data_IF_424948820254
#
_entry.id   IF_424948820254
#
_cell.length_a   1.000
_cell.length_b   1.000
_cell.length_c   1.000
_cell.angle_alpha   90.00
_cell.angle_beta   90.00
_cell.angle_gamma   90.00
#
_symmetry.space_group_name_H-M   'P 1'
#
loop_
_entity.id
_entity.type
_entity.pdbx_description
1 polymer ?
#
# COMPACT_ATOMS: atom_id res chain seq x y z
N UNK A 1 -28.04 31.82 82.88
CA UNK A 1 -28.52 30.98 81.69
C UNK A 1 -28.04 31.20 80.47
N UNK A 2 -26.78 31.57 79.82
CA UNK A 2 -27.26 31.95 78.57
C UNK A 2 -27.00 30.79 77.47
N UNK A 3 -28.08 30.32 76.88
CA UNK A 3 -27.53 29.32 75.56
C UNK A 3 -27.70 30.01 74.72
N UNK A 4 -26.10 29.25 73.68
CA UNK A 4 -25.59 29.48 72.81
C UNK A 4 -26.22 28.69 71.96
N UNK A 5 -26.79 29.78 70.88
CA UNK A 5 -27.13 28.88 69.14
C UNK A 5 -26.38 28.65 68.55
N UNK A 6 -25.78 27.31 67.97
CA UNK A 6 -24.68 27.10 66.67
C UNK A 6 -24.88 26.89 65.61
N UNK A 7 -25.44 27.85 64.74
CA UNK A 7 -25.79 27.87 63.55
C UNK A 7 -24.91 27.14 62.46
N UNK A 8 -25.12 25.73 62.16
CA UNK A 8 -24.37 24.86 61.52
C UNK A 8 -24.87 25.49 59.81
N UNK A 9 -24.17 25.99 58.95
CA UNK A 9 -23.99 26.25 57.45
C UNK A 9 -23.76 25.24 56.61
N UNK A 10 -24.49 24.18 56.33
CA UNK A 10 -23.91 23.03 55.37
C UNK A 10 -23.97 24.05 54.05
N UNK A 11 -22.58 24.41 53.59
CA UNK A 11 -22.13 24.72 52.24
C UNK A 11 -22.39 23.22 51.37
N UNK A 12 -23.64 23.09 50.38
CA UNK A 12 -23.26 22.06 49.59
C UNK A 12 -22.64 22.21 48.20
N UNK A 13 -21.67 21.33 48.11
CA UNK A 13 -20.75 21.54 47.40
C UNK A 13 -21.32 20.68 46.04
N UNK A 14 -21.71 21.81 45.05
CA UNK A 14 -22.50 21.18 43.57
C UNK A 14 -21.14 20.74 43.02
N UNK A 15 -20.54 19.39 42.78
CA UNK A 15 -19.81 18.98 41.70
C UNK A 15 -20.55 19.06 40.24
N UNK A 16 -20.75 20.19 39.80
CA UNK A 16 -20.58 19.97 38.40
C UNK A 16 -19.48 18.75 37.79
N UNK A 17 -19.78 17.80 37.36
CA UNK A 17 -19.29 16.78 36.56
C UNK A 17 -19.97 17.13 35.12
N UNK A 18 -18.80 17.85 34.83
CA UNK A 18 -18.57 18.14 33.22
C UNK A 18 -18.35 17.12 32.25
N UNK A 19 -19.78 16.80 31.86
CA UNK A 19 -19.89 15.51 30.77
C UNK A 19 -19.05 15.84 29.39
N UNK A 20 -17.32 15.81 29.83
CA UNK A 20 -16.80 15.86 28.52
C UNK A 20 -17.69 14.96 27.43
N UNK A 21 -18.88 15.82 26.50
CA UNK A 21 -18.81 15.35 25.05
C UNK A 21 -17.75 14.88 24.45
N UNK A 22 -17.25 13.68 24.62
CA UNK A 22 -16.31 12.62 23.68
C UNK A 22 -17.08 13.44 22.43
N UNK A 23 -16.41 13.95 21.81
CA UNK A 23 -15.81 14.45 20.32
C UNK A 23 -15.96 13.01 19.48
N UNK A 24 -16.96 12.90 18.91
CA UNK A 24 -17.49 11.48 18.43
C UNK A 24 -16.91 11.13 17.02
N UNK A 25 -16.82 12.60 16.24
CA UNK A 25 -15.89 13.13 14.84
C UNK A 25 -14.14 12.41 15.08
N UNK A 26 -13.64 12.06 16.51
CA UNK A 26 -12.49 11.59 15.86
C UNK A 26 -12.49 10.28 16.21
N UNK A 27 -13.19 9.19 16.41
CA UNK A 27 -13.40 8.03 17.03
C UNK A 27 -13.06 7.49 15.60
N UNK A 28 -12.23 6.48 15.93
CA UNK A 28 -11.34 5.56 14.88
C UNK A 28 -12.56 4.41 15.01
N UNK A 29 -13.13 4.02 13.74
CA UNK A 29 -13.88 2.55 13.59
C UNK A 29 -12.87 1.52 13.06
N UNK A 30 -12.89 0.55 14.62
CA UNK A 30 -12.21 -1.36 13.87
C UNK A 30 -13.28 -2.17 13.92
N UNK A 31 -12.77 -2.81 12.89
CA UNK A 31 -14.24 -4.03 12.53
C UNK A 31 -13.60 -5.26 11.94
N UNK A 32 -13.82 -6.29 11.97
CA UNK A 32 -12.97 -7.74 11.82
C UNK A 32 -14.28 -8.24 10.77
N UNK A 33 -14.16 -8.83 9.85
CA UNK A 33 -15.16 -10.13 9.06
C UNK A 33 -14.19 -11.18 8.54
N UNK A 34 -14.60 -11.94 8.28
CA UNK A 34 -14.24 -13.51 7.90
C UNK A 34 -15.37 -13.94 6.59
N UNK A 35 -14.35 -14.15 5.71
CA UNK A 35 -15.28 -14.44 3.96
C UNK A 35 -14.65 -16.46 4.24
N UNK A 36 -16.08 -16.43 4.14
CA UNK A 36 -16.03 -17.67 3.75
C UNK A 36 -15.35 -18.56 2.39
N UNK A 37 -15.08 -19.64 2.17
CA UNK A 37 -14.44 -19.66 0.68
C UNK A 37 -15.93 -20.08 -0.07
N UNK A 38 -16.33 -20.18 -1.64
CA UNK A 38 -17.08 -20.68 -2.06
C UNK A 38 -17.09 -21.80 -3.25
N UNK A 39 -17.81 -22.70 -3.06
CA UNK A 39 -17.40 -24.35 -3.70
C UNK A 39 -17.01 -24.26 -4.82
N UNK A 40 -16.70 -23.02 -5.53
CA UNK A 40 -16.12 -23.08 -7.21
C UNK A 40 -14.69 -21.95 -7.12
N UNK A 41 -14.50 -21.43 -5.54
CA UNK A 41 -13.13 -21.04 -5.39
C UNK A 41 -12.08 -21.99 -5.16
N UNK A 42 -10.83 -21.38 -5.68
CA UNK A 42 -9.40 -21.74 -4.98
C UNK A 42 -9.23 -21.49 -3.63
N UNK A 43 -10.01 -21.22 -2.60
CA UNK A 43 -9.60 -20.76 -1.29
C UNK A 43 -9.72 -21.75 -0.38
N UNK A 44 -9.28 -22.76 0.03
CA UNK A 44 -8.95 -23.55 1.03
C UNK A 44 -9.41 -23.12 2.94
N UNK A 45 -9.39 -21.88 2.96
CA UNK A 45 -9.88 -21.58 4.17
C UNK A 45 -10.13 -20.18 4.16
N UNK A 46 -11.00 -19.89 5.32
CA UNK A 46 -11.65 -18.89 5.66
C UNK A 46 -10.80 -17.57 5.49
N UNK A 47 -10.77 -16.45 4.73
CA UNK A 47 -10.15 -15.05 4.66
C UNK A 47 -10.58 -14.07 5.55
N UNK A 48 -9.68 -13.68 6.41
CA UNK A 48 -9.62 -12.85 7.56
C UNK A 48 -9.58 -11.26 6.96
N UNK A 49 -9.75 -10.61 7.38
CA UNK A 49 -9.81 -9.03 6.97
C UNK A 49 -10.15 -8.30 8.41
N UNK A 50 -9.71 -7.12 8.35
CA UNK A 50 -9.40 -5.85 9.41
C UNK A 50 -9.54 -4.69 8.68
N UNK A 51 -10.75 -3.90 8.80
CA UNK A 51 -10.70 -2.57 8.41
C UNK A 51 -10.42 -1.26 9.73
N UNK A 52 -10.00 -0.52 9.60
CA UNK A 52 -10.12 0.32 10.29
C UNK A 52 -10.18 1.88 9.66
N UNK A 53 -11.07 2.48 10.05
CA UNK A 53 -11.39 3.80 9.66
C UNK A 53 -10.96 4.92 10.51
N UNK A 54 -10.17 5.64 9.89
CA UNK A 54 -9.52 6.41 10.91
C UNK A 54 -10.36 8.01 11.34
N UNK A 55 -11.13 8.47 10.93
CA UNK A 55 -12.43 9.35 10.99
C UNK A 55 -13.61 8.78 10.16
N UNK A 56 -14.66 8.09 11.98
CA UNK A 56 -15.70 7.72 11.50
C UNK A 56 -16.95 8.69 10.72
N UNK A 57 -16.68 9.97 10.18
CA UNK A 57 -17.56 10.60 9.62
C UNK A 57 -17.11 11.08 8.46
N UNK A 58 -17.72 11.06 7.70
CA UNK A 58 -17.64 11.80 6.44
C UNK A 58 -17.70 10.30 5.06
N UNK A 59 -17.32 10.28 3.52
CA UNK A 59 -17.05 9.56 3.10
C UNK A 59 -15.63 9.22 2.83
N UNK A 60 -16.08 7.78 2.79
CA UNK A 60 -14.67 7.23 2.22
C UNK A 60 -14.43 7.69 1.12
N UNK A 61 -13.10 7.97 0.67
CA UNK A 61 -12.53 8.10 -0.83
C UNK A 61 -12.29 6.67 -1.40
N UNK A 62 -11.84 5.89 -0.86
CA UNK A 62 -10.72 4.70 -1.27
C UNK A 62 -10.25 3.80 -0.01
N UNK A 63 -10.14 2.68 -0.43
CA UNK A 63 -9.33 1.80 0.50
C UNK A 63 -8.21 1.34 0.29
N UNK A 64 -6.94 1.30 1.48
CA UNK A 64 -5.57 1.00 1.58
C UNK A 64 -5.38 -0.54 1.88
N UNK A 65 -5.56 -1.04 1.41
CA UNK A 65 -5.65 -2.61 1.12
C UNK A 65 -4.14 -2.67 1.62
N UNK A 66 -3.44 -3.38 2.96
CA UNK A 66 -2.08 -3.61 2.97
C UNK A 66 -2.31 -5.13 3.63
N UNK A 67 -1.56 -6.45 2.57
CA UNK A 67 -1.40 -7.43 2.75
C UNK A 67 -0.50 -7.95 3.92
N UNK A 68 -0.85 -8.62 5.11
CA UNK A 68 -0.36 -9.29 6.49
C UNK A 68 0.89 -10.28 5.99
N UNK A 69 1.74 -9.54 5.39
CA UNK A 69 2.97 -10.79 5.09
C UNK A 69 4.95 -9.91 5.96
N UNK A 70 4.50 -10.37 6.76
CA UNK A 70 5.70 -10.26 7.49
C UNK A 70 5.33 -8.92 8.63
N UNK A 71 6.27 -9.00 10.11
CA UNK A 71 5.98 -7.58 10.93
C UNK A 71 5.74 -6.60 10.64
N UNK A 72 7.03 -5.80 10.04
CA UNK A 72 7.37 -4.47 9.22
C UNK A 72 5.61 -3.61 8.52
N UNK A 73 4.92 -4.74 7.72
CA UNK A 73 3.85 -4.42 6.74
C UNK A 73 2.95 -4.57 7.79
N UNK A 74 2.76 -5.20 9.07
CA UNK A 74 1.58 -4.87 9.51
C UNK A 74 1.55 -3.95 10.68
N UNK A 75 2.81 -4.10 11.09
CA UNK A 75 2.88 -2.83 12.09
C UNK A 75 2.69 -1.23 10.81
N UNK A 76 2.86 -1.14 10.20
CA UNK A 76 2.74 -0.09 8.89
C UNK A 76 1.02 0.19 9.16
N UNK A 77 0.07 -1.06 8.91
CA UNK A 77 -1.56 -1.13 9.29
C UNK A 77 -1.56 -0.21 10.50
N UNK A 78 -0.82 -0.40 11.83
CA UNK A 78 -1.13 0.53 13.02
C UNK A 78 -0.28 1.52 13.02
N UNK A 79 0.24 2.23 11.92
CA UNK A 79 1.36 3.25 12.27
C UNK A 79 1.00 4.55 12.55
N UNK A 80 0.73 5.22 13.47
CA UNK A 80 0.48 6.58 13.60
C UNK A 80 1.08 7.32 12.13
N UNK A 81 1.41 7.66 11.50
CA UNK A 81 2.01 8.84 10.69
C UNK A 81 0.92 7.53 9.29
N UNK A 82 0.67 6.88 9.10
CA UNK A 82 -0.31 5.42 8.38
C UNK A 82 -1.76 6.13 8.52
N UNK A 83 -2.11 5.80 9.83
CA UNK A 83 -3.32 6.40 10.40
C UNK A 83 -3.77 7.83 9.90
N UNK A 84 -3.10 8.77 10.28
CA UNK A 84 -2.72 9.90 10.07
C UNK A 84 -2.87 10.45 8.55
N UNK A 85 -1.68 9.71 7.65
CA UNK A 85 -2.23 10.05 6.39
C UNK A 85 -3.30 9.18 5.37
N UNK A 86 -3.82 8.27 6.09
CA UNK A 86 -5.64 7.75 5.54
C UNK A 86 -6.57 8.87 5.66
N UNK A 87 -6.93 9.18 7.50
CA UNK A 87 -7.44 10.09 7.63
C UNK A 87 -7.45 11.16 6.86
N UNK A 88 -6.28 11.92 6.50
CA UNK A 88 -5.93 13.29 5.59
C UNK A 88 -6.87 12.59 4.44
N UNK A 89 -6.50 11.94 4.09
CA UNK A 89 -7.02 11.38 2.57
C UNK A 89 -8.23 10.36 2.62
N UNK A 90 -9.16 10.50 3.41
CA UNK A 90 -10.28 9.86 3.72
C UNK A 90 -10.31 8.27 3.39
N UNK A 91 -9.33 7.75 3.64
CA UNK A 91 -8.96 6.32 3.24
C UNK A 91 -9.31 5.37 4.41
N UNK A 92 -10.27 4.28 4.07
CA UNK A 92 -10.38 3.56 5.33
C UNK A 92 -8.87 2.35 4.94
N UNK A 93 -8.27 2.04 6.54
CA UNK A 93 -6.87 1.28 5.81
C UNK A 93 -7.81 -0.26 6.12
N UNK A 94 -7.89 -1.54 5.12
CA UNK A 94 -7.69 -3.10 5.26
C UNK A 94 -6.70 -3.96 5.67
N UNK A 95 -6.25 -4.72 6.46
CA UNK A 95 -5.82 -5.43 6.53
C UNK A 95 -5.92 -6.77 5.93
N UNK A 96 -5.61 -7.48 5.28
CA UNK A 96 -6.01 -8.68 4.49
C UNK A 96 -5.15 -9.95 5.43
N UNK A 97 -5.47 -10.32 6.23
CA UNK A 97 -4.93 -11.61 6.45
C UNK A 97 -4.74 -12.77 5.83
N UNK A 98 -4.23 -13.93 6.51
CA UNK A 98 -4.07 -15.14 5.84
C UNK A 98 -5.27 -16.00 5.03
N UNK A 99 -5.28 -16.03 3.71
CA UNK A 99 -6.33 -17.27 2.96
C UNK A 99 -5.07 -18.52 2.12
N UNK A 100 -6.08 -19.76 2.91
CA UNK A 100 -4.80 -20.48 2.56
C UNK A 100 -5.60 -20.44 0.68
N UNK A 101 -4.45 -21.19 -0.01
CA UNK A 101 -5.15 -21.76 -1.28
C UNK A 101 -5.41 -23.50 -1.58
N UNK A 102 -6.11 -24.62 -2.57
CA UNK A 102 -6.16 -25.52 -2.56
C UNK A 102 -5.59 -25.88 -3.09
N UNK A 103 -4.68 -25.60 -3.64
CA UNK A 103 -3.63 -26.45 -4.55
C UNK A 103 -1.97 -26.58 -3.73
N UNK A 104 -1.78 -28.02 -3.66
CA UNK A 104 -0.58 -28.32 -3.54
C UNK A 104 1.01 -27.96 -3.88
N UNK A 105 1.38 -27.22 -2.49
CA UNK A 105 2.97 -26.47 -3.27
C UNK A 105 2.48 -24.76 -3.39
N UNK A 106 1.32 -24.29 -3.11
CA UNK A 106 0.68 -22.88 -3.16
C UNK A 106 1.04 -22.16 -2.00
N UNK A 107 2.40 -20.98 -1.95
CA UNK A 107 2.39 -20.46 -0.71
C UNK A 107 1.48 -19.82 -0.07
N UNK A 108 0.52 -19.98 0.03
CA UNK A 108 -1.02 -19.10 0.50
C UNK A 108 -1.77 -18.65 -0.41
N UNK A 109 -2.09 -17.33 -0.53
CA UNK A 109 -2.51 -16.45 -1.23
C UNK A 109 -1.39 -15.67 -2.33
N UNK A 110 -0.57 -16.24 -2.00
CA UNK A 110 0.79 -15.38 -2.73
C UNK A 110 0.69 -15.74 -4.41
N UNK A 111 0.50 -17.25 -4.94
CA UNK A 111 0.17 -17.96 -6.20
C UNK A 111 -1.32 -18.08 -6.33
N UNK A 112 -2.15 -17.67 -6.22
CA UNK A 112 -3.57 -18.15 -6.03
C UNK A 112 -3.51 -17.03 -7.17
N UNK A 113 -4.42 -17.07 -8.34
CA UNK A 113 -5.12 -16.55 -9.00
C UNK A 113 -6.33 -15.78 -8.48
N UNK A 114 -6.15 -14.31 -8.70
CA UNK A 114 -7.16 -13.31 -7.84
C UNK A 114 -8.78 -13.38 -8.27
N UNK A 115 -8.83 -14.08 -9.68
CA UNK A 115 -9.88 -14.08 -10.46
C UNK A 115 -10.52 -15.37 -9.86
N UNK A 116 -9.92 -16.43 -9.33
CA UNK A 116 -10.45 -17.84 -9.11
C UNK A 116 -10.81 -17.90 -7.34
N UNK A 117 -11.07 -16.75 -6.89
CA UNK A 117 -11.55 -16.71 -5.37
C UNK A 117 -10.87 -15.28 -4.24
N UNK A 118 -9.61 -14.96 -4.34
CA UNK A 118 -9.20 -14.30 -3.77
C UNK A 118 -9.70 -12.51 -4.16
N UNK A 119 -9.92 -12.20 -4.95
CA UNK A 119 -10.38 -11.26 -5.95
C UNK A 119 -11.80 -11.10 -5.32
N UNK A 120 -12.84 -12.09 -5.57
CA UNK A 120 -14.25 -11.78 -5.17
C UNK A 120 -14.22 -11.80 -3.74
N UNK A 121 -13.32 -12.74 -2.80
CA UNK A 121 -13.35 -12.70 -1.48
C UNK A 121 -13.14 -11.33 -0.82
N UNK A 122 -12.54 -10.46 -1.40
CA UNK A 122 -11.90 -9.17 -1.00
C UNK A 122 -13.04 -8.05 -1.38
N UNK A 123 -14.05 -8.37 -2.59
CA UNK A 123 -15.04 -7.65 -2.46
C UNK A 123 -15.79 -8.20 -1.63
N UNK A 124 -16.47 -9.62 -1.68
CA UNK A 124 -17.41 -9.36 -0.24
C UNK A 124 -16.76 -8.96 0.96
N UNK A 125 -15.59 -9.01 1.53
CA UNK A 125 -15.39 -8.38 2.76
C UNK A 125 -15.75 -7.17 2.61
N UNK A 126 -15.30 -6.41 1.59
CA UNK A 126 -15.79 -5.15 1.31
C UNK A 126 -17.29 -4.65 1.87
N UNK A 127 -18.36 -5.90 1.03
CA UNK A 127 -19.65 -5.59 1.04
C UNK A 127 -19.74 -5.86 2.71
N UNK A 128 -19.13 -6.70 3.27
CA UNK A 128 -19.61 -6.86 4.70
C UNK A 128 -19.58 -5.94 5.35
N UNK A 129 -18.03 -5.06 5.39
CA UNK A 129 -17.96 -4.06 6.29
C UNK A 129 -19.15 -3.11 5.51
N UNK A 130 -18.93 -2.62 4.64
CA UNK A 130 -20.74 -1.44 4.39
C UNK A 130 -21.75 -1.86 4.92
N UNK A 131 -22.38 -2.96 5.03
CA UNK A 131 -23.25 -3.27 6.21
C UNK A 131 -22.99 -2.92 7.37
N UNK A 132 -21.45 -3.46 8.13
CA UNK A 132 -21.54 -3.61 9.54
C UNK A 132 -21.35 -2.25 9.75
N UNK A 133 -20.50 -1.57 9.13
CA UNK A 133 -20.42 0.42 9.13
C UNK A 133 -20.95 1.15 9.37
N UNK A 134 -21.92 1.08 8.08
CA UNK A 134 -22.91 1.96 7.56
C UNK A 134 -22.58 2.67 6.22
N UNK A 135 -21.21 2.56 6.19
CA UNK A 135 -20.15 3.23 5.01
C UNK A 135 -20.77 2.31 3.65
N UNK A 136 -21.83 2.68 2.96
CA UNK A 136 -22.42 2.18 1.82
C UNK A 136 -21.18 2.22 0.75
N UNK A 137 -20.61 3.29 0.46
CA UNK A 137 -19.57 3.40 -0.63
C UNK A 137 -18.33 2.14 -0.24
N UNK A 138 -18.39 1.67 0.79
CA UNK A 138 -17.18 0.85 0.57
C UNK A 138 -17.38 -0.43 -0.19
N UNK A 139 -18.66 -0.99 -0.73
CA UNK A 139 -18.78 -1.52 -1.23
C UNK A 139 -18.54 -1.40 -3.14
N UNK A 140 -17.89 -0.84 -3.19
CA UNK A 140 -17.74 0.40 -4.41
C UNK A 140 -16.14 1.10 -4.52
N UNK A 141 -15.77 1.29 -3.30
CA UNK A 141 -14.19 1.92 -2.96
C UNK A 141 -13.41 1.81 -4.08
N UNK A 142 -12.86 3.07 -4.27
CA UNK A 142 -11.46 3.18 -5.28
C UNK A 142 -10.73 1.94 -4.22
N UNK A 143 -9.66 1.68 -4.45
CA UNK A 143 -8.51 0.39 -3.89
C UNK A 143 -6.74 1.00 -4.36
N UNK A 144 -6.32 0.83 -2.92
CA UNK A 144 -4.57 1.11 -3.10
C UNK A 144 -4.31 0.01 -2.53
N UNK A 145 -3.36 -0.81 -3.67
CA UNK A 145 -2.70 -2.02 -2.98
C UNK A 145 -1.65 -1.69 -2.05
N UNK A 146 -0.99 -2.39 -1.19
CA UNK A 146 0.57 -2.63 -1.06
C UNK A 146 0.59 -4.35 -0.65
N UNK A 147 1.81 -4.64 -1.19
CA UNK A 147 1.97 -5.79 -0.95
C UNK A 147 3.83 -6.24 -0.81
N UNK A 148 3.97 -7.22 -0.01
CA UNK A 148 5.27 -7.32 0.18
C UNK A 148 5.70 -8.84 -0.22
N UNK A 149 6.77 -8.99 -0.62
CA UNK A 149 7.50 -9.99 -1.08
C UNK A 149 6.09 -11.21 -2.04
N UNK A 150 5.71 -12.12 -1.84
CA UNK A 150 4.54 -12.76 -2.95
C UNK A 150 3.31 -12.24 -2.60
N UNK A 151 3.01 -11.58 -2.06
CA UNK A 151 1.76 -10.48 -2.00
C UNK A 151 2.21 -8.94 -2.99
N UNK A 152 3.59 -8.60 -3.37
CA UNK A 152 3.80 -7.83 -4.37
C UNK A 152 3.61 -8.36 -6.03
N UNK A 153 3.22 -9.30 -6.63
CA UNK A 153 2.84 -10.07 -7.47
C UNK A 153 1.03 -9.96 -7.54
N UNK A 154 0.88 -10.43 -6.40
CA UNK A 154 -0.71 -10.44 -6.22
C UNK A 154 -1.61 -9.24 -6.24
N UNK A 155 -0.70 -8.36 -5.43
CA UNK A 155 -0.98 -6.76 -5.70
C UNK A 155 -0.99 -6.48 -7.06
N UNK A 156 -0.08 -6.76 -8.42
CA UNK A 156 0.02 -6.27 -9.70
C UNK A 156 -1.05 -7.10 -10.23
N UNK A 157 -1.84 -8.74 -9.77
CA UNK A 157 -2.57 -9.58 -9.98
C UNK A 157 -3.95 -8.71 -10.30
N UNK A 158 -4.09 -8.15 -8.75
CA UNK A 158 -5.20 -7.24 -8.56
C UNK A 158 -5.45 -6.21 -9.38
N UNK A 159 -4.93 -5.29 -9.33
CA UNK A 159 -4.45 -4.72 -10.36
C UNK A 159 -5.02 -4.66 -11.88
N UNK A 160 -4.38 -5.52 -12.19
CA UNK A 160 -4.61 -6.36 -13.59
C UNK A 160 -6.48 -6.60 -13.62
N UNK A 161 -7.15 -7.22 -12.26
CA UNK A 161 -7.78 -7.47 -12.59
C UNK A 161 -8.87 -6.27 -12.34
N UNK A 162 -8.89 -5.56 -12.02
CA UNK A 162 -9.74 -4.33 -11.23
C UNK A 162 -9.22 -2.93 -11.23
N UNK A 163 -8.64 -2.59 -12.61
CA UNK A 163 -7.84 -1.56 -13.12
C UNK A 163 -8.62 -0.24 -12.79
N UNK A 164 -9.88 -0.18 -13.21
CA UNK A 164 -10.98 0.89 -12.84
C UNK A 164 -11.06 1.35 -11.69
N UNK A 165 -10.92 0.28 -10.78
CA UNK A 165 -10.99 0.57 -9.30
C UNK A 165 -9.70 0.99 -8.60
N UNK A 166 -8.85 1.03 -9.38
CA UNK A 166 -7.14 1.12 -8.41
C UNK A 166 -6.90 2.50 -8.59
N UNK A 167 -6.26 3.15 -7.70
CA UNK A 167 -5.77 4.22 -7.56
C UNK A 167 -4.32 4.33 -7.74
N UNK A 168 -3.48 2.96 -7.24
CA UNK A 168 -2.18 2.71 -6.88
C UNK A 168 -1.71 1.12 -6.53
N UNK A 169 -0.65 0.94 -7.13
CA UNK A 169 0.09 0.18 -6.00
C UNK A 169 1.53 0.31 -5.61
N UNK A 170 1.99 -0.72 -4.60
CA UNK A 170 3.14 -0.46 -4.00
C UNK A 170 3.56 -1.97 -3.46
N UNK A 171 4.19 -2.03 -4.64
CA UNK A 171 5.16 -3.53 -4.21
C UNK A 171 6.51 -3.41 -3.66
N UNK A 172 6.66 -3.79 -2.53
CA UNK A 172 7.89 -3.75 -1.54
C UNK A 172 8.43 -5.28 -1.49
N UNK A 173 9.74 -5.95 -2.05
CA UNK A 173 10.46 -6.46 -2.48
C UNK A 173 9.87 -7.77 -2.75
N UNK A 174 8.97 -7.40 -4.18
CA UNK A 174 8.32 -8.31 -5.09
C UNK A 174 9.01 -9.56 -5.48
N UNK A 175 8.30 -10.53 -5.33
CA UNK A 175 9.22 -11.83 -5.60
C UNK A 175 7.78 -12.17 -6.88
N UNK A 176 8.64 -13.76 -7.51
CA UNK A 176 8.00 -14.51 -8.22
C UNK A 176 7.70 -13.70 -9.74
N UNK A 177 8.14 -12.48 -10.10
CA UNK A 177 8.22 -11.92 -11.33
C UNK A 177 8.48 -12.87 -12.60
N UNK A 178 8.26 -14.10 -12.51
CA UNK A 178 8.98 -14.93 -13.80
C UNK A 178 8.09 -14.48 -15.10
N UNK A 179 8.86 -14.57 -16.42
CA UNK A 179 8.09 -13.99 -17.21
C UNK A 179 7.13 -15.43 -17.99
N UNK A 180 7.15 -16.28 -17.38
CA UNK A 180 6.89 -18.05 -17.58
C UNK A 180 6.33 -18.93 -16.37
N UNK A 181 5.37 -19.30 -16.50
CA UNK A 181 4.21 -19.92 -15.80
C UNK A 181 3.52 -19.45 -14.34
N UNK A 182 2.97 -19.63 -13.74
CA UNK A 182 2.01 -19.02 -12.67
C UNK A 182 2.20 -17.52 -12.20
N UNK A 183 3.09 -17.55 -11.87
CA UNK A 183 3.59 -16.52 -11.65
C UNK A 183 3.70 -15.01 -12.27
N UNK A 184 3.37 -15.16 -14.19
CA UNK A 184 3.72 -14.29 -14.74
C UNK A 184 2.61 -13.23 -14.43
N UNK A 185 3.05 -11.98 -14.55
CA UNK A 185 1.88 -10.76 -14.53
C UNK A 185 1.76 -10.49 -15.82
N UNK A 186 0.34 -10.48 -16.25
CA UNK A 186 0.06 -9.99 -17.70
C UNK A 186 -1.00 -8.84 -17.59
N UNK A 187 -0.44 -7.95 -17.83
CA UNK A 187 -1.08 -6.15 -17.36
C UNK A 187 -2.30 -6.03 -18.98
N UNK A 188 -3.33 -5.87 -18.98
CA UNK A 188 -3.85 -5.12 -20.04
C UNK A 188 -3.75 -3.67 -20.46
N UNK A 189 -3.87 -3.33 -21.36
CA UNK A 189 -3.55 -1.37 -21.03
C UNK A 189 -3.78 -0.53 -20.55
N UNK A 190 -5.06 -0.98 -20.28
CA UNK A 190 -5.65 0.07 -18.88
C UNK A 190 -4.91 -0.22 -17.75
N UNK A 191 -4.19 -1.68 -16.95
CA UNK A 191 -4.34 -2.14 -15.92
C UNK A 191 -2.69 -0.99 -16.02
N UNK A 192 -1.82 -0.90 -17.34
CA UNK A 192 -0.62 -0.55 -17.29
C UNK A 192 -0.53 0.94 -17.00
N UNK A 193 -1.73 1.45 -17.08
CA UNK A 193 -1.67 3.28 -17.03
C UNK A 193 -2.52 3.07 -15.25
N UNK A 194 -2.73 1.90 -14.58
CA UNK A 194 -2.41 1.99 -13.15
C UNK A 194 -1.16 2.47 -12.10
N UNK A 195 -0.59 3.49 -12.10
CA UNK A 195 0.68 4.44 -11.18
C UNK A 195 1.65 2.63 -10.21
N UNK A 196 2.38 1.99 -10.19
CA UNK A 196 3.35 1.50 -8.99
C UNK A 196 4.52 2.03 -8.20
N UNK A 197 4.08 1.54 -7.59
CA UNK A 197 5.54 2.46 -6.73
C UNK A 197 6.34 1.16 -6.64
N UNK A 198 7.49 0.21 -7.09
CA UNK A 198 8.57 -0.69 -6.59
C UNK A 198 9.47 -0.66 -5.95
N UNK A 199 9.78 -1.43 -4.96
CA UNK A 199 11.16 -1.08 -3.93
C UNK A 199 11.34 -2.39 -3.82
N UNK A 200 12.44 -2.82 -4.27
CA UNK A 200 13.32 -3.63 -4.55
C UNK A 200 14.35 -3.69 -3.58
N UNK A 201 14.82 -4.81 -2.62
CA UNK A 201 15.92 -5.11 -1.65
C UNK A 201 17.22 -5.10 -2.23
N UNK A 202 18.25 -4.20 -2.33
CA UNK A 202 19.81 -4.40 -2.87
C UNK A 202 20.67 -5.57 -2.36
N UNK A 203 20.28 -6.15 -1.28
CA UNK A 203 21.04 -7.70 -0.84
C UNK A 203 19.74 -8.62 -0.43
N UNK A 204 18.62 -8.54 -1.06
CA UNK A 204 17.44 -9.31 -1.33
C UNK A 204 18.09 -10.53 -1.94
N UNK A 205 18.08 -11.77 -1.16
CA UNK A 205 18.38 -13.15 -1.46
C UNK A 205 17.36 -14.19 -1.72
N UNK A 206 16.13 -13.37 -1.31
CA UNK A 206 15.26 -14.03 -1.76
C UNK A 206 14.10 -13.54 -3.28
N UNK A 207 14.05 -12.63 -3.28
CA UNK A 207 13.34 -12.06 -4.22
C UNK A 207 14.13 -11.14 -5.42
N UNK A 208 15.54 -10.64 -4.73
CA UNK A 208 16.27 -9.93 -5.82
C UNK A 208 15.66 -8.60 -6.22
N UNK A 209 16.99 -8.58 -7.05
CA UNK A 209 16.29 -6.77 -7.59
C UNK A 209 15.97 -7.27 -8.76
N UNK A 210 16.43 -7.90 -9.68
CA UNK A 210 16.76 -8.28 -11.65
C UNK A 210 15.14 -8.21 -11.69
N UNK A 211 14.57 -9.31 -11.17
CA UNK A 211 12.85 -9.62 -11.98
C UNK A 211 12.33 -8.81 -12.03
N UNK A 212 12.51 -7.96 -10.61
CA UNK A 212 11.33 -6.82 -10.17
C UNK A 212 11.74 -5.31 -11.37
N UNK A 213 12.90 -5.31 -11.20
CA UNK A 213 13.52 -4.53 -12.48
C UNK A 213 12.69 -4.81 -13.76
N UNK A 214 13.34 -6.10 -14.65
CA UNK A 214 12.90 -6.53 -15.91
C UNK A 214 11.17 -6.00 -15.72
N UNK A 215 10.73 -6.74 -14.82
CA UNK A 215 8.93 -6.62 -14.64
C UNK A 215 8.59 -4.33 -15.28
N UNK A 216 9.31 -3.95 -13.87
CA UNK A 216 9.38 -2.57 -14.09
C UNK A 216 9.53 -2.26 -15.35
N UNK A 217 10.72 -2.33 -15.77
CA UNK A 217 11.23 -1.83 -17.53
C UNK A 217 10.13 -2.42 -18.26
N UNK A 218 9.76 -3.30 -18.69
CA UNK A 218 9.21 -4.28 -19.53
C UNK A 218 7.65 -2.96 -19.90
N UNK A 219 7.11 -2.57 -18.69
CA UNK A 219 5.90 -1.63 -18.53
C UNK A 219 5.97 -0.35 -18.79
N UNK A 220 7.28 0.48 -18.38
CA UNK A 220 7.73 1.44 -18.80
C UNK A 220 8.00 1.74 -19.67
N UNK A 221 8.48 1.35 -20.74
CA UNK A 221 8.71 1.28 -22.33
C UNK A 221 7.51 1.31 -22.97
N UNK A 222 6.58 0.88 -22.59
CA UNK A 222 5.05 0.77 -22.57
C UNK A 222 3.78 2.36 -22.52
N UNK A 223 5.15 3.16 -21.96
CA UNK A 223 4.59 4.23 -20.90
C UNK A 223 3.75 4.12 -19.49
N UNK A 224 4.05 3.14 -19.12
CA UNK A 224 3.30 3.41 -17.58
C UNK A 224 3.89 4.06 -16.63
N UNK A 225 3.26 4.91 -15.89
CA UNK A 225 3.43 5.81 -14.82
C UNK A 225 3.90 5.57 -13.34
N UNK A 226 4.87 4.41 -13.90
CA UNK A 226 6.07 3.39 -12.78
C UNK A 226 7.13 4.23 -12.11
N UNK A 227 7.37 4.16 -11.25
CA UNK A 227 8.66 4.67 -10.02
C UNK A 227 9.12 2.96 -9.90
N UNK A 228 10.35 2.90 -9.91
CA UNK A 228 11.28 1.63 -9.52
C UNK A 228 12.01 2.14 -8.44
N UNK A 229 12.70 2.12 -7.29
CA UNK A 229 14.04 2.27 -6.88
C UNK A 229 14.20 1.05 -5.79
N UNK A 230 15.43 0.99 -5.57
CA UNK A 230 16.48 -0.09 -4.15
C UNK A 230 16.33 0.55 -3.21
N UNK A 231 16.23 -0.12 -1.84
CA UNK A 231 16.75 -0.09 -0.63
C UNK A 231 18.24 -0.74 -0.79
N UNK A 232 19.22 0.37 -0.88
CA UNK A 232 20.67 -0.36 -1.10
C UNK A 232 21.16 -1.12 0.42
N UNK A 233 21.53 -2.43 -0.11
CA UNK A 233 22.09 -3.11 0.95
C UNK A 233 21.19 -3.59 2.03
N UNK A 234 19.75 -3.35 1.70
CA UNK A 234 18.51 -3.97 2.39
C UNK A 234 18.37 -5.46 1.96
N UNK A 235 18.29 -6.45 3.21
CA UNK A 235 18.25 -8.14 2.40
C UNK A 235 16.47 -7.98 2.24
N UNK A 236 15.71 -9.12 2.50
CA UNK A 236 14.10 -9.48 2.35
C UNK A 236 13.15 -9.13 3.02
N UNK A 237 13.37 -7.94 3.36
CA UNK A 237 12.51 -7.15 4.54
C UNK A 237 12.65 -5.21 4.23
N UNK A 238 12.09 -5.17 5.60
CA UNK A 238 12.23 -3.40 5.64
C UNK A 238 11.29 -2.85 4.93
N UNK A 239 9.84 -2.85 4.57
CA UNK A 239 8.85 -2.23 3.72
C UNK A 239 9.06 -0.67 4.84
N UNK A 240 9.27 -1.10 6.09
CA UNK A 240 8.58 0.45 6.83
C UNK A 240 9.65 1.79 6.76
N UNK A 241 10.81 1.09 6.50
CA UNK A 241 11.74 1.77 5.79
C UNK A 241 11.33 3.35 4.80
N UNK A 242 10.87 2.53 3.76
CA UNK A 242 9.93 3.58 2.63
C UNK A 242 8.91 3.97 3.18
N UNK A 243 8.27 4.12 4.17
CA UNK A 243 6.90 4.81 4.86
C UNK A 243 7.13 6.17 4.29
N UNK A 244 8.03 7.28 4.69
CA UNK A 244 7.73 8.31 4.07
C UNK A 244 7.54 8.27 2.45
N UNK A 245 8.61 7.59 1.60
CA UNK A 245 8.49 7.45 -0.10
C UNK A 245 7.24 7.32 -0.43
N UNK A 246 6.32 5.89 0.68
CA UNK A 246 5.70 5.67 0.19
C UNK A 246 4.43 6.56 -0.29
N UNK A 247 4.03 7.13 1.64
CA UNK A 247 3.21 8.03 1.53
C UNK A 247 2.94 9.91 1.18
N UNK A 248 4.56 10.20 0.42
CA UNK A 248 4.98 11.06 -0.78
C UNK A 248 4.48 10.94 -1.85
N UNK A 249 4.55 9.77 -2.33
CA UNK A 249 4.36 9.23 -3.62
C UNK A 249 2.46 9.05 -3.74
N UNK A 250 1.85 8.76 -2.45
CA UNK A 250 0.88 8.01 -2.80
C UNK A 250 0.04 9.32 -2.59
N UNK A 251 0.41 10.50 -1.88
CA UNK A 251 -0.16 11.21 -1.99
C UNK A 251 -0.36 12.17 -2.84
N UNK A 252 1.01 12.67 -3.56
CA UNK A 252 0.94 12.61 -5.38
C UNK A 252 0.25 12.34 -5.94
N UNK A 253 0.22 10.74 -6.11
CA UNK A 253 -0.97 9.83 -6.89
C UNK A 253 -2.20 10.10 -6.65
N UNK A 254 -2.83 10.08 -5.34
CA UNK A 254 -4.08 10.04 -5.02
C UNK A 254 -4.50 11.46 -5.82
N UNK A 255 -3.89 12.72 -5.09
CA UNK A 255 -3.66 14.33 -5.98
C UNK A 255 -4.28 14.39 -7.40
N UNK A 256 -3.82 13.47 -8.22
CA UNK A 256 -4.10 13.32 -9.18
C UNK A 256 -4.98 12.65 -9.99
N UNK A 257 -4.66 11.86 -9.60
CA UNK A 257 -5.31 10.23 -9.86
C UNK A 257 -7.09 9.96 -9.56
N UNK A 258 -7.60 10.42 -8.21
CA UNK A 258 -8.13 10.03 -7.19
C UNK A 258 -9.25 11.26 -7.38
N UNK A 259 -10.75 11.45 -7.20
CA UNK A 259 -11.85 12.33 -8.23
C UNK A 259 -12.46 12.76 -6.56
N UNK A 260 -13.05 13.95 -7.18
CA UNK A 260 -13.29 14.65 -6.03
C UNK A 260 -14.38 14.03 -4.98
N UNK A 261 -14.69 13.26 -6.02
CA UNK A 261 -16.18 12.63 -5.50
C UNK A 261 -15.89 11.25 -5.38
N UNK A 262 -16.11 10.17 -4.16
CA UNK A 262 -16.00 9.60 -3.42
C UNK A 262 -15.91 7.86 -4.67
N UNK A 263 -17.34 7.77 -5.40
CA UNK A 263 -17.11 6.99 -6.30
C UNK A 263 -16.91 7.18 -7.89
N UNK A 264 -16.54 8.70 -7.80
CA UNK A 264 -15.72 9.09 -9.16
C UNK A 264 -15.03 8.11 -10.28
N UNK A 265 -14.93 8.42 -11.31
CA UNK A 265 -14.08 7.29 -12.56
C UNK A 265 -12.61 7.81 -12.35
N UNK A 266 -11.80 7.10 -11.97
CA UNK A 266 -10.30 7.32 -11.76
C UNK A 266 -9.85 8.32 -13.15
N UNK A 267 -9.23 9.40 -13.05
CA UNK A 267 -8.82 10.17 -13.66
C UNK A 267 -7.22 9.59 -14.74
N UNK A 268 -6.91 9.65 -15.79
CA UNK A 268 -5.55 8.92 -16.32
C UNK A 268 -4.44 10.29 -15.84
N UNK A 269 -3.66 8.97 -15.32
CA UNK A 269 -2.39 10.58 -14.71
C UNK A 269 -1.87 10.72 -16.32
N UNK A 270 -1.24 12.32 -16.50
CA UNK A 270 -0.64 12.75 -17.55
C UNK A 270 0.65 12.84 -17.04
N UNK A 271 1.40 12.56 -17.97
CA UNK A 271 3.35 12.73 -17.94
C UNK A 271 4.07 14.01 -18.42
N UNK A 272 2.78 15.39 -18.86
CA UNK A 272 3.74 16.62 -19.13
C UNK A 272 4.03 17.12 -18.29
N UNK A 273 3.91 16.98 -17.00
CA UNK A 273 4.45 18.14 -15.91
C UNK A 273 5.24 17.26 -15.03
N UNK A 274 5.69 15.88 -14.95
CA UNK A 274 6.42 14.79 -14.18
C UNK A 274 8.00 15.41 -14.85
N UNK A 275 8.70 14.04 -13.05
CA UNK A 275 9.99 14.27 -13.62
C UNK A 275 10.30 12.77 -13.74
N UNK A 276 11.20 12.67 -14.46
CA UNK A 276 12.24 11.56 -14.37
C UNK A 276 13.08 10.87 -13.44
N UNK A 277 13.42 10.00 -13.29
CA UNK A 277 14.09 9.61 -12.44
C UNK A 277 14.83 8.36 -13.14
N UNK A 278 16.44 8.04 -13.06
CA UNK A 278 17.03 7.23 -13.62
C UNK A 278 18.30 6.91 -12.55
N UNK A 279 18.26 5.43 -12.57
CA UNK A 279 19.91 5.01 -12.11
C UNK A 279 20.90 3.98 -12.44
N UNK A 280 22.05 4.05 -11.93
CA UNK A 280 22.94 3.06 -12.47
C UNK A 280 22.95 2.06 -11.41
N UNK A 281 23.29 0.87 -11.41
CA UNK A 281 23.30 -0.09 -10.84
C UNK A 281 24.83 -0.20 -10.58
N UNK A 282 25.11 -1.48 -9.80
CA UNK A 282 26.16 -1.99 -9.41
C UNK A 282 25.92 -3.46 -8.69
N UNK A 283 26.75 -4.49 -9.65
CA UNK A 283 26.24 -5.66 -8.72
C UNK A 283 26.41 -6.10 -7.65
N UNK A 284 26.08 -7.46 -6.84
CA UNK A 284 26.61 -7.59 -5.52
C UNK A 284 26.83 -8.86 -6.13
N UNK A 285 27.42 -9.47 -4.99
CA UNK A 285 27.81 -10.89 -4.55
C UNK A 285 26.78 -11.95 -4.78
N UNK A 286 25.40 -11.34 -4.38
CA UNK A 286 24.33 -11.74 -3.43
C UNK A 286 23.48 -12.39 -4.38
N UNK A 287 22.97 -13.65 -4.28
CA UNK A 287 22.15 -14.44 -5.17
C UNK A 287 20.88 -14.52 -4.63
N UNK A 288 19.75 -14.43 -5.37
CA UNK A 288 18.37 -14.08 -5.35
C UNK A 288 18.01 -15.78 -5.07
N UNK A 289 16.79 -16.14 -5.05
CA UNK A 289 15.97 -17.51 -4.97
C UNK A 289 16.28 -18.62 -6.29
N UNK A 290 16.36 -17.42 -7.26
CA UNK A 290 16.65 -17.50 -8.71
C UNK A 290 18.23 -18.00 -9.05
N UNK A 291 18.80 -17.62 -8.55
CA UNK A 291 20.38 -17.81 -8.63
C UNK A 291 20.64 -16.17 -9.55
N UNK A 292 19.71 -15.23 -9.43
CA UNK A 292 19.98 -14.10 -10.40
C UNK A 292 21.08 -13.47 -9.44
N UNK A 293 21.94 -11.74 -10.21
CA UNK A 293 22.38 -11.46 -8.99
C UNK A 293 21.43 -10.11 -8.79
N UNK A 294 21.88 -10.09 -7.19
CA UNK A 294 21.15 -8.45 -7.08
C UNK A 294 22.12 -7.08 -7.17
N UNK A 295 21.72 -6.44 -7.42
CA UNK A 295 22.57 -4.87 -7.31
C UNK A 295 21.95 -3.93 -6.58
N UNK A 296 22.53 -3.23 -5.99
CA UNK A 296 22.43 -1.67 -5.33
C UNK A 296 22.76 -0.48 -6.49
N UNK A 297 22.02 0.44 -6.02
CA UNK A 297 21.77 1.71 -7.41
C UNK A 297 23.52 2.45 -6.51
N UNK A 298 24.35 2.39 -7.68
CA UNK A 298 25.48 3.12 -7.68
C UNK A 298 25.25 4.69 -7.82
N UNK A 299 24.41 5.08 -8.66
CA UNK A 299 24.04 6.63 -8.83
C UNK A 299 22.74 6.57 -9.16
N UNK A 300 21.87 8.02 -8.53
CA UNK A 300 20.52 8.37 -9.18
C UNK A 300 20.85 9.93 -9.52
N UNK A 301 19.89 9.97 -10.64
CA UNK A 301 19.42 11.49 -10.89
C UNK A 301 18.34 11.60 -11.03
N UNK A 302 17.69 13.07 -11.48
CA UNK A 302 16.65 13.12 -12.05
C UNK A 302 16.69 14.49 -13.03
N UNK A 303 15.72 14.64 -13.38
CA UNK A 303 15.46 15.55 -14.85
C UNK A 303 13.67 15.96 -14.91
N UNK A 304 13.50 16.87 -15.53
CA UNK A 304 12.15 17.52 -15.84
C UNK A 304 12.16 16.52 -16.99
N UNK A 305 10.64 16.48 -17.19
CA UNK A 305 10.25 15.31 -18.39
C UNK A 305 10.17 15.96 -19.14
N UNK A 306 9.69 17.29 -20.00
CA UNK A 306 10.20 18.14 -21.16
C UNK A 306 11.41 18.50 -21.20
N UNK A 307 12.21 18.33 -20.59
CA UNK A 307 13.15 19.35 -20.56
C UNK A 307 14.19 18.08 -20.48
N UNK A 308 13.91 16.34 -20.66
CA UNK A 308 14.46 15.30 -20.93
C UNK A 308 15.38 15.31 -22.33
N UNK A 309 16.63 15.31 -21.92
CA UNK A 309 17.40 15.25 -23.41
C UNK A 309 17.93 13.60 -24.24
N UNK A 310 17.73 13.13 -23.05
CA UNK A 310 17.72 11.65 -24.19
C UNK A 310 16.28 10.66 -23.00
N UNK A 311 15.93 10.52 -24.06
CA UNK A 311 14.47 9.57 -23.74
C UNK A 311 14.70 8.36 -23.62
N UNK A 312 14.68 8.15 -22.18
CA UNK A 312 15.79 6.80 -21.44
C UNK A 312 13.89 6.20 -21.08
N UNK A 313 13.48 5.47 -21.99
CA UNK A 313 11.87 4.95 -22.09
C UNK A 313 11.73 4.12 -20.81
N UNK A 314 13.04 3.74 -19.94
CA UNK A 314 13.02 3.35 -18.70
C UNK A 314 13.20 3.76 -17.83
N UNK A 315 13.05 5.12 -17.42
CA UNK A 315 13.69 6.28 -16.50
C UNK A 315 12.22 6.14 -15.58
N UNK A 316 12.13 6.36 -13.72
CA UNK A 316 11.06 6.33 -12.95
C UNK A 316 10.03 7.39 -13.31
N UNK A 317 8.82 6.87 -13.50
CA UNK A 317 8.09 8.20 -13.29
C UNK A 317 7.86 8.56 -11.90
N UNK A 318 8.19 10.50 -11.81
CA UNK A 318 8.21 10.94 -10.58
C UNK A 318 7.01 11.70 -10.93
N UNK A 319 5.98 11.62 -10.06
CA UNK A 319 4.78 12.58 -10.18
C UNK A 319 4.99 14.12 -9.86
N UNK A 320 5.83 14.37 -9.20
CA UNK A 320 6.04 15.91 -8.56
C UNK A 320 7.77 16.17 -7.93
N UNK A 321 7.75 17.25 -8.00
CA UNK A 321 9.42 17.80 -7.74
C UNK A 321 9.75 17.54 -6.36
N UNK A 322 8.39 17.46 -5.25
CA UNK A 322 8.59 17.11 -3.59
C UNK A 322 9.24 15.39 -3.46
N UNK A 323 8.26 14.73 -4.45
CA UNK A 323 8.94 13.23 -4.71
C UNK A 323 9.78 12.85 -5.41
N UNK A 324 10.18 13.76 -6.04
CA UNK A 324 11.47 13.89 -6.91
C UNK A 324 12.46 13.36 -6.13
N UNK A 325 12.67 14.62 -5.17
CA UNK A 325 13.76 14.62 -4.30
C UNK A 325 13.83 14.01 -3.16
N UNK A 326 12.53 13.33 -2.73
CA UNK A 326 12.16 12.33 -1.64
C UNK A 326 12.88 11.15 -2.16
N UNK A 327 12.68 10.73 -3.54
CA UNK A 327 12.65 9.30 -4.38
C UNK A 327 14.38 9.61 -4.51
N UNK A 328 14.94 10.41 -4.66
CA UNK A 328 16.46 10.60 -5.00
C UNK A 328 17.03 10.62 -4.04
N UNK A 329 17.09 10.95 -2.61
CA UNK A 329 16.72 11.12 -1.43
C UNK A 329 17.44 9.56 -1.19
N UNK A 330 16.14 9.28 -1.25
CA UNK A 330 16.12 7.62 -0.46
C UNK A 330 17.06 6.67 -1.48
N UNK A 331 17.05 6.53 -2.76
CA UNK A 331 17.51 6.01 -4.05
C UNK A 331 19.29 6.26 -3.68
N UNK A 332 19.38 7.01 -3.45
CA UNK A 332 21.12 7.54 -3.05
C UNK A 332 21.95 6.98 -1.56
N UNK A 333 20.67 6.98 -0.87
CA UNK A 333 21.06 6.57 0.56
C UNK A 333 22.03 5.18 0.13
N UNK A 334 23.14 5.15 0.78
CA UNK A 334 24.10 4.02 0.72
C UNK A 334 23.83 2.54 1.42
N UNK A 335 23.09 2.78 2.65
CA UNK A 335 22.77 1.44 3.25
C UNK A 335 21.13 2.27 3.92
N UNK A 336 20.45 1.48 3.81
CA UNK A 336 19.30 1.39 4.49
C UNK A 336 19.01 0.61 5.99
N UNK A 337 18.86 1.30 6.78
CA UNK A 337 18.69 0.98 8.38
C UNK A 337 17.78 -0.94 8.00
N UNK A 338 18.47 -1.68 9.20
CA UNK A 338 17.74 -3.02 9.04
C UNK A 338 16.65 -2.90 10.00
N UNK A 339 16.04 -2.59 10.75
CA UNK A 339 15.62 -2.44 11.37
C UNK A 339 15.43 -3.55 12.36
N UNK A 340 15.51 -3.34 13.49
CA UNK A 340 15.66 -4.96 14.68
C UNK A 340 13.85 -5.24 14.41
N UNK A 341 13.91 -6.96 14.51
CA UNK A 341 12.37 -7.41 15.17
C UNK A 341 12.31 -7.37 16.32
N UNK A 342 11.41 -6.15 16.52
CA UNK A 342 11.03 -6.11 17.89
C UNK A 342 10.03 -7.18 18.45
#
# INVERSE_FOLDING_TARGET
>A
MRVLWLLVTCAAIVMQCGAQTLDRSKVSVRVETTVHPLQNEDIASDCHYELTIPEAHGQIRGVWVIFDRGRDVHDLYSDADVVAFARRFKLALLLHGYCAGKFPGDHGDMNMKPSQGLGPALLRALDQFAGMTGHTELSNANLIFLGFSGAGPLSARLIAMYPRRVIAGILSSPGHFRPDGIDTVKLTREAQQVPELIIAGGADDVSGTQLPYEYFKKYRQLGSPWTFTVQNLSPHCCTANAKSLIMTWLQAVISRRSPVIAQGSLRRVQEKDNWLGWITSERTNIRDSFGLETFNVKTAGIELARSATTHDVTASWLPTASFAQEWLSFTRQDRHPILPLR
#
